data_IF_469053417172
#
_entry.id   IF_469053417172
#
_cell.length_a   1.000
_cell.length_b   1.000
_cell.length_c   1.000
_cell.angle_alpha   90.00
_cell.angle_beta   90.00
_cell.angle_gamma   90.00
#
_symmetry.space_group_name_H-M   'P 1'
#
loop_
_entity.id
_entity.type
_entity.pdbx_description
1 polymer ?
#
# COMPACT_ATOMS: atom_id res chain seq x y z
N UNK A 1 -47.34 13.30 -22.26
CA UNK A 1 -45.85 13.11 -22.34
C UNK A 1 -45.63 12.29 -23.23
N UNK A 2 -44.16 13.09 -24.00
CA UNK A 2 -43.98 12.17 -25.02
C UNK A 2 -43.43 10.83 -24.67
N UNK A 3 -43.47 9.59 -25.68
CA UNK A 3 -42.74 8.46 -25.11
C UNK A 3 -41.24 8.39 -24.88
N UNK A 4 -40.53 9.22 -25.94
CA UNK A 4 -39.14 8.73 -25.68
C UNK A 4 -38.62 9.99 -24.62
N UNK A 5 -39.44 11.17 -24.32
CA UNK A 5 -39.17 11.50 -22.68
C UNK A 5 -39.06 11.20 -21.37
N UNK A 6 -40.27 10.12 -21.56
CA UNK A 6 -40.53 9.34 -20.50
C UNK A 6 -39.23 7.79 -20.22
N UNK A 7 -38.91 7.61 -21.78
CA UNK A 7 -37.94 6.92 -21.57
C UNK A 7 -36.41 7.22 -20.60
N UNK A 8 -35.99 8.76 -21.35
CA UNK A 8 -34.99 9.27 -21.13
C UNK A 8 -34.68 9.50 -19.33
N UNK A 9 -36.31 9.64 -18.80
CA UNK A 9 -36.26 9.80 -17.60
C UNK A 9 -35.96 8.62 -16.68
N UNK A 10 -36.50 7.80 -17.61
CA UNK A 10 -36.63 6.19 -16.58
C UNK A 10 -35.05 5.66 -16.63
N UNK A 11 -34.65 5.93 -18.32
CA UNK A 11 -32.61 5.87 -17.97
C UNK A 11 -31.97 6.55 -16.52
N UNK A 12 -32.53 7.74 -17.31
CA UNK A 12 -31.37 8.76 -15.86
C UNK A 12 -31.48 8.16 -14.47
N UNK A 13 -32.79 8.04 -14.10
CA UNK A 13 -33.64 7.59 -12.46
C UNK A 13 -32.85 6.10 -12.68
N UNK A 14 -32.35 5.26 -13.54
CA UNK A 14 -31.84 4.04 -13.53
C UNK A 14 -30.56 4.64 -13.23
N UNK A 15 -29.56 4.95 -13.49
CA UNK A 15 -28.48 5.38 -13.86
C UNK A 15 -28.06 5.63 -12.62
N UNK A 16 -28.83 6.74 -12.20
CA UNK A 16 -28.81 7.55 -10.61
C UNK A 16 -28.62 6.19 -9.65
N UNK A 17 -29.50 5.72 -9.86
CA UNK A 17 -29.86 4.45 -8.83
C UNK A 17 -28.48 3.54 -8.46
N UNK A 18 -28.37 3.24 -9.87
CA UNK A 18 -27.03 1.88 -10.02
C UNK A 18 -25.87 2.88 -9.44
N UNK A 19 -25.66 4.70 -9.53
CA UNK A 19 -24.36 5.04 -9.73
C UNK A 19 -24.10 5.33 -8.36
N UNK A 20 -25.61 5.62 -7.24
CA UNK A 20 -25.81 5.85 -6.02
C UNK A 20 -25.64 4.60 -4.97
N UNK A 21 -25.95 3.38 -5.70
CA UNK A 21 -25.54 1.90 -4.89
C UNK A 21 -23.75 1.61 -5.44
N UNK A 22 -23.53 1.88 -6.38
CA UNK A 22 -21.95 1.63 -6.45
C UNK A 22 -21.20 2.29 -5.60
N UNK A 23 -21.51 3.61 -5.21
CA UNK A 23 -21.28 4.86 -4.34
C UNK A 23 -20.83 4.16 -2.95
N UNK A 24 -22.62 4.35 -2.63
CA UNK A 24 -22.60 3.15 -1.30
C UNK A 24 -21.89 2.42 -0.79
N UNK A 25 -21.69 1.22 -1.47
CA UNK A 25 -20.78 0.24 -1.54
C UNK A 25 -19.46 0.13 -2.21
N UNK A 26 -19.40 1.13 -2.42
CA UNK A 26 -17.44 1.10 -2.93
C UNK A 26 -16.93 2.57 -1.99
N UNK A 27 -17.76 3.16 -1.31
CA UNK A 27 -17.04 4.44 -0.71
C UNK A 27 -18.03 4.58 0.82
N UNK A 28 -18.79 4.13 0.99
CA UNK A 28 -19.68 3.98 1.95
C UNK A 28 -19.68 2.94 3.06
N UNK A 29 -19.93 2.25 2.74
CA UNK A 29 -19.76 0.82 3.41
C UNK A 29 -18.36 0.25 3.55
N UNK A 30 -17.91 0.10 4.94
CA UNK A 30 -16.80 0.10 5.47
C UNK A 30 -16.87 -1.47 6.40
N UNK A 31 -17.92 -2.10 6.64
CA UNK A 31 -17.93 -3.19 6.92
C UNK A 31 -17.08 -4.31 7.06
N UNK A 32 -16.05 -4.23 8.21
CA UNK A 32 -14.89 -5.34 8.54
C UNK A 32 -15.63 -6.30 8.56
N UNK A 33 -15.51 -7.98 7.76
CA UNK A 33 -15.36 -8.84 8.69
C UNK A 33 -15.58 -9.33 10.05
N UNK A 34 -16.86 -9.59 10.78
CA UNK A 34 -16.71 -9.21 12.31
C UNK A 34 -15.89 -10.65 12.94
N UNK A 35 -15.97 -11.18 12.64
CA UNK A 35 -15.31 -12.79 12.46
C UNK A 35 -13.99 -13.08 11.58
N UNK A 36 -12.57 -13.01 12.41
CA UNK A 36 -11.44 -13.44 11.26
C UNK A 36 -11.51 -14.69 12.01
N UNK A 37 -11.80 -16.05 10.81
CA UNK A 37 -11.74 -16.97 10.77
C UNK A 37 -10.40 -17.75 11.38
N UNK A 38 -9.20 -16.53 11.05
CA UNK A 38 -7.45 -17.09 10.97
C UNK A 38 -7.10 -16.34 12.41
N UNK A 39 -6.85 -17.31 13.85
CA UNK A 39 -6.32 -17.33 14.80
C UNK A 39 -5.25 -17.08 14.39
N UNK A 40 -4.56 -16.21 14.88
CA UNK A 40 -2.72 -15.61 14.74
C UNK A 40 -2.37 -16.22 16.18
N UNK A 41 -1.96 -17.45 16.30
CA UNK A 41 -0.81 -17.54 17.92
C UNK A 41 0.98 -16.85 17.25
N UNK A 42 1.07 -16.10 17.87
CA UNK A 42 1.64 -14.84 17.91
C UNK A 42 3.22 -15.76 18.41
N UNK A 43 2.93 -16.90 19.50
CA UNK A 43 4.08 -17.91 20.46
C UNK A 43 4.36 -19.10 19.23
N UNK A 44 3.01 -19.51 18.61
CA UNK A 44 3.50 -20.77 17.78
C UNK A 44 4.70 -19.46 16.14
N UNK A 45 4.34 -18.45 15.83
CA UNK A 45 4.72 -17.66 14.95
C UNK A 45 6.85 -17.57 15.46
N UNK A 46 6.27 -16.59 16.73
CA UNK A 46 8.31 -16.97 17.45
C UNK A 46 8.74 -18.56 17.56
N UNK A 47 8.05 -19.44 17.62
CA UNK A 47 8.15 -20.89 17.82
C UNK A 47 9.00 -21.33 16.18
N UNK A 48 8.07 -20.67 15.43
CA UNK A 48 8.46 -21.57 13.62
C UNK A 48 10.11 -20.38 13.10
N UNK A 49 9.82 -19.19 13.51
CA UNK A 49 10.85 -18.68 13.37
C UNK A 49 12.33 -18.75 14.22
N UNK A 50 12.27 -19.27 15.28
CA UNK A 50 13.34 -20.04 16.31
C UNK A 50 13.59 -21.07 15.45
N UNK A 51 13.07 -22.03 15.21
CA UNK A 51 13.52 -23.17 14.26
C UNK A 51 14.12 -22.97 12.75
N UNK A 52 14.33 -21.63 12.27
CA UNK A 52 15.15 -21.17 10.88
C UNK A 52 16.00 -21.06 11.60
N UNK A 53 16.85 -22.44 10.60
CA UNK A 53 18.58 -22.29 10.97
C UNK A 53 18.88 -21.00 10.56
N UNK A 54 20.38 -20.60 10.80
CA UNK A 54 21.10 -19.32 10.50
C UNK A 54 20.81 -18.41 11.44
N UNK A 55 21.48 -17.07 10.61
CA UNK A 55 21.94 -16.02 11.85
C UNK A 55 20.69 -15.05 11.96
N UNK A 56 20.73 -14.56 12.60
CA UNK A 56 19.36 -13.68 13.05
C UNK A 56 19.58 -12.11 12.65
N UNK A 57 18.67 -11.23 11.66
CA UNK A 57 19.24 -10.00 11.79
C UNK A 57 19.88 -9.27 12.82
N UNK A 58 20.61 -8.17 13.12
CA UNK A 58 21.04 -7.56 14.27
C UNK A 58 20.14 -6.51 14.02
N UNK A 59 19.75 -5.54 13.08
CA UNK A 59 18.94 -5.08 12.84
C UNK A 59 18.22 -4.64 11.62
N UNK A 60 16.74 -3.23 11.95
CA UNK A 60 16.47 -3.20 10.13
C UNK A 60 16.41 -1.39 10.95
N UNK A 61 17.12 -1.38 9.00
CA UNK A 61 16.99 0.24 8.83
C UNK A 61 16.16 0.29 7.57
N UNK A 62 15.19 1.55 8.46
CA UNK A 62 14.10 2.13 6.87
C UNK A 62 14.45 3.20 6.46
N UNK A 63 14.07 3.47 4.92
CA UNK A 63 13.94 4.83 4.57
C UNK A 63 12.75 5.14 4.10
N UNK A 64 12.66 6.48 4.48
CA UNK A 64 11.18 6.98 3.59
C UNK A 64 11.52 8.19 2.89
N UNK A 65 11.60 7.49 1.41
CA UNK A 65 11.75 8.08 0.59
C UNK A 65 11.38 8.81 -0.48
N UNK A 66 10.12 8.68 0.03
CA UNK A 66 8.66 9.49 -1.13
C UNK A 66 7.72 9.82 -0.05
N UNK A 67 6.33 10.32 -0.68
CA UNK A 67 5.28 10.05 -0.25
C UNK A 67 4.44 10.74 -1.29
N UNK A 68 3.15 9.74 -1.84
CA UNK A 68 2.22 10.54 -2.68
C UNK A 68 1.16 10.73 -1.80
N UNK A 69 -0.28 11.64 -2.56
CA UNK A 69 -1.29 11.85 -1.81
C UNK A 69 -2.27 11.51 -2.62
N UNK A 70 -3.30 10.40 -1.38
CA UNK A 70 -4.50 10.43 -2.55
C UNK A 70 -5.85 9.90 -1.20
N UNK A 71 -6.70 10.46 -1.87
CA UNK A 71 -8.27 10.19 -0.86
C UNK A 71 -8.16 9.01 -0.13
N UNK A 72 -8.60 9.00 1.18
CA UNK A 72 -8.51 7.89 1.92
C UNK A 72 -9.37 6.77 1.12
N UNK A 73 -10.29 7.14 0.38
CA UNK A 73 -11.36 5.95 0.18
C UNK A 73 -10.62 5.60 -1.19
N UNK A 74 -9.98 5.89 -1.56
CA UNK A 74 -9.01 5.06 -2.45
C UNK A 74 -8.21 3.91 -2.07
N UNK A 75 -7.54 4.23 -0.73
CA UNK A 75 -6.70 3.59 0.13
C UNK A 75 -7.11 2.31 0.48
N UNK A 76 -8.90 2.94 2.02
CA UNK A 76 -9.89 2.28 2.56
C UNK A 76 -10.75 2.57 2.00
N UNK A 77 -11.58 1.60 1.27
CA UNK A 77 -13.07 2.37 0.85
C UNK A 77 -13.86 2.05 2.59
N UNK A 78 -14.94 3.08 2.48
CA UNK A 78 -15.72 4.12 3.48
C UNK A 78 -14.52 4.94 4.35
N UNK A 79 -13.62 4.95 3.98
CA UNK A 79 -12.68 5.96 5.27
C UNK A 79 -12.83 7.44 4.56
N UNK A 80 -13.26 7.93 3.68
CA UNK A 80 -14.07 8.87 2.90
C UNK A 80 -12.98 9.82 2.30
N UNK A 81 -13.34 11.35 1.90
CA UNK A 81 -12.51 11.91 0.75
C UNK A 81 -11.35 12.90 1.50
N UNK A 82 -10.97 12.41 2.53
CA UNK A 82 -9.78 13.43 2.84
C UNK A 82 -8.66 12.81 2.64
N UNK A 83 -7.44 13.57 2.20
CA UNK A 83 -6.15 13.55 1.57
C UNK A 83 -5.39 12.86 2.87
N UNK A 84 -4.89 11.90 2.27
CA UNK A 84 -3.96 11.09 3.09
C UNK A 84 -2.67 10.63 2.10
N UNK A 85 -1.56 10.99 3.33
CA UNK A 85 -0.38 10.69 3.03
C UNK A 85 0.53 8.92 2.98
N UNK A 86 0.88 8.85 1.83
CA UNK A 86 1.58 7.27 1.53
C UNK A 86 3.11 7.54 1.77
N UNK A 87 3.77 7.13 2.57
CA UNK A 87 4.96 6.63 2.46
C UNK A 87 5.59 5.63 1.77
N UNK A 88 6.45 6.01 0.66
CA UNK A 88 6.82 4.73 -0.12
C UNK A 88 8.65 4.40 0.85
N UNK A 89 8.29 3.47 1.41
CA UNK A 89 9.06 3.11 2.54
C UNK A 89 10.22 1.61 1.63
N UNK A 90 11.66 2.09 1.97
CA UNK A 90 12.19 1.18 1.70
C UNK A 90 13.04 0.05 2.42
N UNK A 91 13.06 -1.43 3.10
CA UNK A 91 13.70 -1.86 4.21
C UNK A 91 15.17 -2.12 3.90
N UNK A 92 15.88 -2.20 4.55
CA UNK A 92 17.67 -3.28 4.90
C UNK A 92 17.50 -3.84 5.98
N UNK A 93 17.48 -5.05 5.94
CA UNK A 93 17.63 -5.81 7.26
C UNK A 93 18.83 -6.19 6.70
N UNK A 94 19.50 -6.16 8.22
CA UNK A 94 21.34 -6.30 8.45
C UNK A 94 21.85 -7.56 9.41
N UNK A 95 22.18 -8.80 8.39
CA UNK A 95 22.98 -9.73 9.26
C UNK A 95 23.95 -9.71 9.63
N UNK A 96 25.13 -10.35 10.57
CA UNK A 96 26.14 -9.97 10.84
C UNK A 96 27.17 -10.35 9.37
N UNK A 97 27.04 -10.76 8.48
CA UNK A 97 27.95 -10.80 7.21
C UNK A 97 27.03 -10.36 6.05
N UNK A 98 25.85 -10.32 6.36
CA UNK A 98 24.95 -10.07 4.94
C UNK A 98 23.62 -8.80 5.20
N UNK A 99 23.22 -8.71 3.61
CA UNK A 99 22.11 -7.22 4.02
C UNK A 99 20.76 -7.74 3.05
N UNK A 100 20.07 -8.02 3.41
CA UNK A 100 18.90 -7.88 2.20
C UNK A 100 17.80 -6.47 2.24
N UNK A 101 17.50 -6.29 1.01
CA UNK A 101 16.29 -4.99 0.88
C UNK A 101 15.41 -5.53 0.98
N UNK A 102 13.92 -4.93 1.05
CA UNK A 102 12.75 -5.13 0.78
C UNK A 102 12.40 -3.99 0.67
N UNK A 103 11.74 -3.88 -1.10
CA UNK A 103 11.50 -3.20 -1.69
C UNK A 103 12.32 -1.80 -1.91
N UNK A 104 12.34 -1.17 -3.55
CA UNK A 104 13.79 -0.71 -3.73
C UNK A 104 12.94 1.08 -4.05
N UNK A 105 11.84 0.80 -3.42
CA UNK A 105 10.91 2.26 -3.72
C UNK A 105 11.11 2.81 -5.27
N UNK A 106 10.62 4.16 -5.48
CA UNK A 106 10.77 4.80 -6.59
C UNK A 106 11.42 5.99 -7.00
N UNK A 107 11.86 6.14 -8.32
CA UNK A 107 12.89 7.00 -8.41
C UNK A 107 11.99 8.20 -8.84
N UNK A 108 12.75 9.75 -8.53
CA UNK A 108 11.79 10.95 -9.13
C UNK A 108 10.99 10.56 -10.50
N UNK A 109 11.90 10.17 -10.81
CA UNK A 109 11.21 10.30 -12.48
C UNK A 109 10.22 9.44 -12.28
N UNK A 110 10.11 8.17 -11.71
CA UNK A 110 9.18 7.34 -11.90
C UNK A 110 7.81 7.73 -11.07
N UNK A 111 8.48 8.50 -10.41
CA UNK A 111 6.95 8.71 -9.15
C UNK A 111 6.14 10.45 -9.83
N UNK A 112 7.22 11.11 -10.56
CA UNK A 112 6.87 12.45 -11.05
C UNK A 112 6.16 13.37 -10.31
N UNK A 113 5.15 14.17 -11.45
CA UNK A 113 3.96 15.15 -10.48
C UNK A 113 3.08 14.13 -9.70
N UNK A 114 2.90 12.91 -9.50
CA UNK A 114 2.48 12.53 -8.00
C UNK A 114 2.93 12.42 -7.02
N UNK A 115 4.60 12.71 -6.45
CA UNK A 115 4.88 13.30 -5.59
C UNK A 115 4.64 14.02 -4.49
N UNK A 116 4.20 14.14 -3.27
CA UNK A 116 4.61 15.30 -2.35
C UNK A 116 5.45 16.06 -1.38
N UNK A 117 6.55 14.51 -1.66
CA UNK A 117 7.80 14.96 -1.22
C UNK A 117 8.84 13.83 -2.22
N UNK A 118 10.23 14.02 -1.76
CA UNK A 118 10.95 13.06 -2.24
C UNK A 118 12.32 14.01 -1.44
N UNK A 119 13.12 12.64 -0.87
CA UNK A 119 14.02 12.95 -0.26
C UNK A 119 15.40 12.05 -0.98
N UNK A 120 16.28 13.10 -1.69
CA UNK A 120 17.52 13.06 -2.54
C UNK A 120 18.32 11.82 -2.03
N UNK A 121 18.72 12.57 -0.06
CA UNK A 121 19.91 11.86 0.20
C UNK A 121 19.18 10.40 0.71
N UNK A 122 17.95 9.94 1.38
CA UNK A 122 17.45 8.66 1.66
C UNK A 122 17.45 8.17 0.46
N UNK A 123 16.90 8.46 -1.13
CA UNK A 123 17.18 7.70 -2.00
C UNK A 123 18.59 7.29 -2.44
N UNK A 124 19.73 7.92 -2.46
CA UNK A 124 21.23 7.60 -2.08
C UNK A 124 21.60 6.87 -1.55
N UNK A 125 21.40 6.95 -0.39
CA UNK A 125 21.95 5.74 1.04
C UNK A 125 20.75 4.66 0.82
N UNK A 126 19.73 4.49 0.27
CA UNK A 126 19.25 3.35 -0.36
C UNK A 126 19.71 2.43 -1.44
N UNK A 127 19.86 3.45 -2.72
CA UNK A 127 20.81 3.05 -3.78
C UNK A 127 22.23 2.37 -3.45
N UNK A 128 22.79 2.85 -2.22
CA UNK A 128 24.07 2.43 -1.98
C UNK A 128 24.03 1.37 -1.42
N UNK A 129 22.75 1.13 -0.14
CA UNK A 129 22.29 0.05 0.08
C UNK A 129 22.02 -1.48 -0.62
N UNK A 130 21.30 -0.64 -1.99
CA UNK A 130 20.87 -2.25 -2.94
C UNK A 130 21.96 -2.41 -3.74
N UNK A 131 23.12 -1.65 -3.86
CA UNK A 131 24.30 -2.01 -4.59
C UNK A 131 25.07 -3.19 -3.39
N UNK A 132 25.13 -2.82 -2.41
CA UNK A 132 26.20 -3.73 -1.57
C UNK A 132 24.84 -5.05 -1.04
N UNK A 133 23.67 -4.91 -1.37
CA UNK A 133 22.77 -6.02 -0.81
C UNK A 133 22.90 -7.42 -1.22
N UNK A 134 23.10 -8.45 -0.43
CA UNK A 134 23.35 -9.78 -1.37
C UNK A 134 21.96 -10.59 -1.97
N UNK A 135 20.84 -10.01 -1.22
CA UNK A 135 19.44 -9.77 -1.91
C UNK A 135 18.51 -8.40 -1.66
N UNK A 136 17.66 -8.51 -2.95
CA UNK A 136 16.51 -7.56 -2.84
C UNK A 136 15.58 -8.37 -3.38
N UNK A 137 14.73 -8.13 -2.24
CA UNK A 137 13.41 -8.68 -2.52
C UNK A 137 12.44 -7.68 -2.69
N UNK A 138 11.04 -7.81 -3.55
CA UNK A 138 9.91 -7.10 -4.17
C UNK A 138 8.64 -7.03 -3.92
N UNK A 139 8.29 -7.24 -2.88
CA UNK A 139 7.11 -7.48 -2.34
C UNK A 139 5.65 -7.17 -3.84
N UNK A 140 5.35 -6.13 -4.49
CA UNK A 140 4.91 -6.26 -5.15
C UNK A 140 5.37 -5.65 -6.40
N UNK A 141 4.68 -4.80 -7.52
CA UNK A 141 5.04 -4.63 -8.83
C UNK A 141 3.85 -3.25 -8.76
N UNK A 142 4.02 -2.12 -9.51
CA UNK A 142 3.16 -1.68 -9.72
C UNK A 142 2.86 -0.60 -11.45
#
# INVERSE_FOLDING_TARGET
MPKWLRATIIAVVVLGAVLGAAYYWFVVESSMPKDAAFPLDINEVRRMVAAVPGDRPTRIEVENIAAFSAPATVIVAGDGWSMRELPVLSYRVVYPESSIIIDTALSRVLGGENLVSFDDDAYERMSQAMREADMILITHEH
#
